data_IF_434333344929
#
_entry.id   IF_434333344929
#
_cell.length_a   1.000
_cell.length_b   1.000
_cell.length_c   1.000
_cell.angle_alpha   90.00
_cell.angle_beta   90.00
_cell.angle_gamma   90.00
#
_symmetry.space_group_name_H-M   'P 1'
#
loop_
_entity.id
_entity.type
_entity.pdbx_description
1 polymer ?
#
# COMPACT_ATOMS: atom_id res chain seq x y z
N UNK A 1 -71.51 44.00 27.52
CA UNK A 1 -71.59 43.07 26.26
C UNK A 1 -70.63 43.67 25.29
N UNK A 2 -70.18 43.32 24.58
CA UNK A 2 -69.63 41.53 24.81
C UNK A 2 -67.99 41.32 24.02
N UNK A 3 -66.64 40.81 24.80
CA UNK A 3 -66.13 40.15 24.38
C UNK A 3 -65.93 39.70 23.02
N UNK A 4 -65.00 40.09 22.12
CA UNK A 4 -64.84 39.19 20.79
C UNK A 4 -63.72 37.60 21.30
N UNK A 5 -64.04 36.30 21.15
CA UNK A 5 -63.64 35.17 20.85
C UNK A 5 -62.19 35.40 20.08
N UNK A 6 -61.30 35.52 20.68
CA UNK A 6 -59.60 35.22 20.02
C UNK A 6 -59.94 33.87 19.42
N UNK A 7 -59.83 33.36 18.39
CA UNK A 7 -59.70 32.11 17.43
C UNK A 7 -58.13 31.65 17.27
N UNK A 8 -57.65 31.31 17.82
CA UNK A 8 -56.41 30.87 17.97
C UNK A 8 -56.24 30.35 16.75
N UNK A 9 -55.86 30.63 15.45
CA UNK A 9 -55.31 30.53 14.24
C UNK A 9 -54.55 28.77 14.28
N UNK A 10 -55.07 27.72 14.25
CA UNK A 10 -54.50 26.77 14.37
C UNK A 10 -53.64 26.07 12.77
N UNK A 11 -52.50 26.16 13.42
CA UNK A 11 -51.44 25.64 12.29
C UNK A 11 -52.06 24.40 10.99
N UNK A 12 -52.04 24.79 10.11
CA UNK A 12 -52.54 24.02 9.22
C UNK A 12 -51.51 23.00 8.82
N UNK A 13 -52.28 21.34 9.33
CA UNK A 13 -51.23 19.97 9.18
C UNK A 13 -50.30 20.59 7.46
N UNK A 14 -48.75 19.94 7.93
CA UNK A 14 -48.12 20.21 6.46
C UNK A 14 -48.94 19.11 5.57
N UNK A 15 -48.76 19.85 4.40
CA UNK A 15 -49.92 19.11 3.11
C UNK A 15 -49.49 17.49 3.14
N UNK A 16 -50.32 16.82 3.12
CA UNK A 16 -50.56 15.33 2.96
C UNK A 16 -48.86 15.34 1.48
N UNK A 17 -49.10 15.78 0.21
CA UNK A 17 -48.24 15.72 -0.27
C UNK A 17 -46.75 16.03 -0.45
N UNK A 18 -46.29 17.10 0.55
CA UNK A 18 -44.89 16.96 0.94
C UNK A 18 -44.47 15.68 1.87
N UNK A 19 -45.43 14.88 2.54
CA UNK A 19 -44.88 13.62 3.51
C UNK A 19 -44.92 12.94 2.37
N UNK A 20 -45.70 12.51 1.57
CA UNK A 20 -45.85 11.23 0.11
C UNK A 20 -44.11 11.95 -0.58
N UNK A 21 -44.13 12.88 -1.06
CA UNK A 21 -42.36 13.24 -1.80
C UNK A 21 -41.37 12.79 -0.95
N UNK A 22 -41.32 13.00 0.92
CA UNK A 22 -40.23 12.88 1.58
C UNK A 22 -40.24 11.35 1.75
N UNK A 23 -41.38 10.70 1.95
CA UNK A 23 -41.45 9.23 1.93
C UNK A 23 -40.95 8.53 0.80
N UNK A 24 -40.96 9.25 -0.30
CA UNK A 24 -40.09 8.73 -1.52
C UNK A 24 -39.27 8.94 -1.53
N UNK A 25 -38.61 9.56 -1.25
CA UNK A 25 -37.10 10.03 -1.12
C UNK A 25 -36.00 9.30 -0.31
N UNK A 26 -36.75 8.60 0.78
CA UNK A 26 -35.80 8.17 2.23
C UNK A 26 -35.71 6.83 1.70
N UNK A 27 -36.51 5.38 1.30
CA UNK A 27 -35.86 4.45 0.77
C UNK A 27 -34.49 4.81 -0.51
N UNK A 28 -34.33 5.27 -1.51
CA UNK A 28 -33.05 5.73 -2.32
C UNK A 28 -32.24 6.39 -1.68
N UNK A 29 -32.42 6.90 -0.80
CA UNK A 29 -30.81 7.69 0.04
C UNK A 29 -30.76 6.74 1.15
N UNK A 30 -31.73 5.97 1.46
CA UNK A 30 -31.08 4.53 2.71
C UNK A 30 -30.17 3.79 1.91
N UNK A 31 -30.73 3.24 0.43
CA UNK A 31 -29.83 2.19 -0.09
C UNK A 31 -28.69 3.26 -0.90
N UNK A 32 -28.45 4.16 -0.82
CA UNK A 32 -27.21 5.03 -1.55
C UNK A 32 -26.36 4.84 0.27
N UNK A 33 -26.91 5.50 0.87
CA UNK A 33 -25.82 4.73 2.39
C UNK A 33 -25.67 3.72 2.33
N UNK A 34 -26.51 2.65 2.06
CA UNK A 34 -25.85 1.34 2.56
C UNK A 34 -25.26 0.92 1.50
N UNK A 35 -25.00 1.59 0.11
CA UNK A 35 -24.08 0.88 -0.73
C UNK A 35 -22.64 1.82 -0.53
N UNK A 36 -22.87 3.26 0.02
CA UNK A 36 -21.47 3.56 0.39
C UNK A 36 -20.97 3.04 1.67
N UNK A 37 -22.04 2.63 2.62
CA UNK A 37 -21.08 1.72 4.01
C UNK A 37 -20.68 0.18 3.55
N UNK A 38 -21.47 0.09 2.43
CA UNK A 38 -20.64 -1.69 1.62
C UNK A 38 -19.37 -1.39 1.16
N UNK A 39 -19.35 -0.03 0.41
CA UNK A 39 -18.11 -0.36 -0.08
C UNK A 39 -16.72 0.69 0.80
N UNK A 40 -16.87 1.39 1.92
CA UNK A 40 -16.39 2.08 2.69
C UNK A 40 -15.94 0.38 3.57
N UNK A 41 -16.86 -0.69 3.79
CA UNK A 41 -16.53 -1.43 4.96
C UNK A 41 -15.86 -2.23 3.87
N UNK A 42 -15.73 -2.81 2.53
CA UNK A 42 -14.80 -3.72 2.11
C UNK A 42 -13.82 -2.42 0.84
N UNK A 43 -13.94 -1.42 1.29
CA UNK A 43 -12.51 -0.72 0.99
C UNK A 43 -10.96 -1.20 0.91
N UNK A 44 -10.62 -2.29 1.95
CA UNK A 44 -9.24 -2.93 1.76
C UNK A 44 -9.34 -3.79 0.82
N UNK A 45 -10.35 -4.47 0.16
CA UNK A 45 -9.90 -5.47 -0.75
C UNK A 45 -10.43 -4.71 -2.09
N UNK A 46 -11.29 -3.70 -2.04
CA UNK A 46 -11.78 -3.05 -3.48
C UNK A 46 -9.85 -1.80 -3.82
N UNK A 47 -9.45 -1.65 -2.68
CA UNK A 47 -7.99 -0.87 -3.05
C UNK A 47 -6.95 -2.13 -3.30
N UNK A 48 -7.21 -3.12 -3.03
CA UNK A 48 -6.01 -4.17 -3.50
C UNK A 48 -6.26 -4.18 -4.96
N UNK A 49 -7.05 -3.81 -5.76
CA UNK A 49 -6.83 -3.63 -7.12
C UNK A 49 -6.45 -2.49 -7.91
N UNK A 50 -5.51 -2.63 -8.37
CA UNK A 50 -4.76 -0.90 -9.21
C UNK A 50 -5.91 -0.17 -9.57
N UNK A 51 -6.97 -0.86 -10.13
CA UNK A 51 -7.88 0.04 -11.03
C UNK A 51 -9.13 0.85 -9.91
N UNK A 52 -9.21 0.17 -8.86
CA UNK A 52 -10.13 0.82 -8.01
C UNK A 52 -9.54 1.70 -7.05
N UNK A 53 -8.67 1.38 -6.46
CA UNK A 53 -7.73 1.84 -5.56
C UNK A 53 -7.66 3.73 -5.55
N UNK A 54 -7.55 3.98 -6.53
CA UNK A 54 -7.73 5.36 -6.85
C UNK A 54 -8.97 6.01 -6.52
N UNK A 55 -10.04 5.76 -7.07
CA UNK A 55 -11.57 5.57 -6.10
C UNK A 55 -11.50 5.91 -5.22
N UNK A 56 -11.50 4.06 -4.52
CA UNK A 56 -11.45 4.22 -2.74
C UNK A 56 -10.89 5.70 -2.21
N UNK A 57 -9.34 5.90 -2.74
CA UNK A 57 -8.35 6.74 -2.20
C UNK A 57 -9.16 8.17 -2.22
N UNK A 58 -9.81 8.80 -3.34
CA UNK A 58 -10.45 9.57 -3.51
C UNK A 58 -11.44 9.94 -2.41
N UNK A 59 -12.20 8.53 -2.11
CA UNK A 59 -13.75 8.55 -1.77
C UNK A 59 -13.04 8.56 0.22
N UNK A 60 -12.22 7.84 0.40
CA UNK A 60 -11.65 8.09 1.81
C UNK A 60 -11.20 9.15 1.79
N UNK A 61 -10.68 9.78 1.25
CA UNK A 61 -10.44 11.78 1.14
C UNK A 61 -11.41 12.45 2.01
N UNK A 62 -12.65 12.34 1.17
CA UNK A 62 -13.68 13.15 1.63
C UNK A 62 -14.28 12.56 3.18
N UNK A 63 -14.26 11.19 3.15
CA UNK A 63 -14.97 10.58 4.65
C UNK A 63 -14.21 10.67 5.48
N UNK A 64 -12.89 10.80 5.62
CA UNK A 64 -11.74 10.63 6.74
C UNK A 64 -11.81 9.27 6.72
N UNK A 65 -11.83 7.80 6.16
CA UNK A 65 -11.23 7.05 5.93
C UNK A 65 -9.39 6.49 5.86
N UNK A 66 -8.84 5.57 6.18
CA UNK A 66 -7.78 5.07 5.73
C UNK A 66 -7.81 4.11 4.90
N UNK A 67 -6.93 3.56 4.08
CA UNK A 67 -6.89 2.89 3.04
C UNK A 67 -5.25 2.52 3.05
N UNK A 68 -5.31 0.89 3.35
CA UNK A 68 -3.94 0.53 3.53
C UNK A 68 -2.89 0.65 2.31
N UNK A 69 -1.51 0.37 2.71
CA UNK A 69 -0.86 0.64 1.86
C UNK A 69 -0.81 -0.12 0.79
N UNK A 70 -0.01 0.10 -0.44
CA UNK A 70 0.03 -0.93 -1.35
C UNK A 70 1.01 -1.99 -1.18
N UNK A 71 0.57 -3.43 -1.22
CA UNK A 71 1.65 -3.98 -0.89
C UNK A 71 1.26 -5.21 -2.12
N UNK A 72 2.26 -4.71 -3.00
CA UNK A 72 2.62 -6.21 -3.94
C UNK A 72 4.14 -6.26 -4.21
N UNK A 73 4.78 -7.31 -3.43
CA UNK A 73 6.15 -7.73 -3.59
C UNK A 73 6.70 -8.15 -4.87
N UNK A 74 6.27 -8.50 -5.61
CA UNK A 74 6.27 -9.65 -6.79
C UNK A 74 6.86 -8.39 -8.17
N UNK A 75 6.63 -7.04 -7.40
CA UNK A 75 5.90 -6.27 -8.70
C UNK A 75 7.67 -5.54 -8.23
N UNK A 76 8.20 -5.60 -7.44
CA UNK A 76 10.07 -5.35 -7.31
C UNK A 76 10.70 -6.20 -8.39
N UNK A 77 11.52 -5.76 -9.33
CA UNK A 77 12.18 -6.07 -9.95
C UNK A 77 14.23 -5.78 -10.20
N UNK A 78 14.66 -6.72 -9.86
CA UNK A 78 16.32 -6.27 -9.80
C UNK A 78 16.49 -6.31 -11.43
N UNK A 79 17.00 -4.93 -11.10
CA UNK A 79 17.59 -4.38 -12.99
C UNK A 79 18.95 -4.75 -13.34
N UNK A 80 19.60 -4.22 -12.27
CA UNK A 80 21.32 -4.47 -12.10
C UNK A 80 21.61 -5.78 -11.23
N UNK A 81 22.97 -6.46 -10.99
CA UNK A 81 23.28 -7.05 -10.25
C UNK A 81 25.29 -7.41 -10.40
N UNK A 82 26.02 -6.57 -9.44
CA UNK A 82 27.30 -6.49 -9.85
C UNK A 82 28.26 -7.78 -8.53
N UNK A 83 29.07 -8.10 -8.54
CA UNK A 83 30.13 -8.87 -7.78
C UNK A 83 31.26 -7.99 -7.72
N UNK A 84 31.90 -7.62 -6.57
CA UNK A 84 33.05 -7.02 -6.61
C UNK A 84 33.95 -7.90 -5.38
N UNK A 85 35.57 -7.95 -5.58
CA UNK A 85 35.70 -8.45 -4.26
C UNK A 85 35.97 -6.76 -3.53
N UNK A 86 35.97 -7.55 -2.05
CA UNK A 86 36.01 -6.13 -1.62
C UNK A 86 37.23 -5.65 -1.07
N UNK A 87 37.41 -4.56 -1.70
CA UNK A 87 38.98 -3.68 -1.56
C UNK A 87 39.90 -3.37 0.25
N UNK A 88 38.76 -3.36 1.12
CA UNK A 88 40.15 -3.60 2.09
C UNK A 88 39.73 -4.47 3.12
N UNK A 89 38.94 -5.39 2.83
CA UNK A 89 38.53 -6.71 3.68
C UNK A 89 38.90 -8.22 3.04
N UNK A 90 40.01 -8.75 3.15
CA UNK A 90 40.56 -10.22 2.61
C UNK A 90 39.66 -10.96 2.78
N UNK A 91 39.02 -11.84 2.16
CA UNK A 91 37.68 -12.90 2.03
C UNK A 91 36.41 -12.58 2.60
N UNK A 92 36.25 -10.63 1.84
CA UNK A 92 34.65 -10.59 1.58
C UNK A 92 34.26 -10.10 0.38
N UNK A 93 33.31 -9.95 0.17
CA UNK A 93 32.28 -9.97 -1.16
C UNK A 93 31.61 -8.63 -0.81
N UNK A 94 31.25 -7.59 -1.87
CA UNK A 94 30.63 -6.88 -2.29
C UNK A 94 29.61 -7.07 -3.19
N UNK A 95 28.31 -7.55 -2.80
CA UNK A 95 27.48 -7.72 -3.61
C UNK A 95 26.08 -6.16 -4.25
N UNK A 96 26.39 -5.33 -5.23
CA UNK A 96 25.64 -4.80 -5.43
C UNK A 96 24.64 -4.93 -6.47
N UNK A 97 23.66 -4.47 -6.15
CA UNK A 97 22.49 -4.64 -6.45
C UNK A 97 20.93 -3.15 -6.43
N UNK A 98 20.36 -3.39 -7.80
CA UNK A 98 19.29 -2.42 -8.28
C UNK A 98 18.41 -2.90 -8.68
N UNK A 99 17.30 -2.59 -7.31
CA UNK A 99 16.05 -3.32 -8.38
C UNK A 99 14.95 -1.64 -8.30
N UNK A 100 13.80 -1.97 -9.34
CA UNK A 100 12.97 -0.89 -9.28
C UNK A 100 11.41 -1.30 -8.91
N UNK A 101 10.49 -0.50 -7.88
CA UNK A 101 9.63 -0.84 -7.80
C UNK A 101 9.00 -0.62 -9.23
N UNK A 102 8.37 -1.78 -9.81
CA UNK A 102 7.25 -1.84 -11.03
C UNK A 102 5.57 -1.70 -11.05
N UNK A 103 5.31 -1.76 -9.08
CA UNK A 103 4.15 -1.54 -9.40
C UNK A 103 3.38 -0.12 -9.95
N UNK A 104 1.73 0.06 -9.78
CA UNK A 104 1.19 0.94 -10.38
C UNK A 104 1.23 1.95 -9.13
N UNK A 105 1.32 1.70 -7.77
CA UNK A 105 1.30 2.61 -7.03
C UNK A 105 2.86 2.39 -5.93
N UNK A 106 3.19 3.39 -5.16
CA UNK A 106 4.26 3.41 -3.95
C UNK A 106 4.00 2.50 -3.07
N UNK A 107 5.07 1.94 -2.49
CA UNK A 107 5.18 0.82 -1.40
C UNK A 107 6.11 0.78 -0.69
N UNK A 108 5.89 -0.37 0.44
CA UNK A 108 6.72 0.43 1.56
C UNK A 108 8.54 0.15 1.18
N UNK A 109 9.24 0.59 1.50
CA UNK A 109 10.64 -0.16 1.45
C UNK A 109 10.69 -1.70 1.64
N UNK A 110 11.21 -2.82 0.99
CA UNK A 110 10.68 -4.27 1.29
C UNK A 110 12.09 -4.85 1.97
N UNK A 111 11.82 -5.41 2.75
CA UNK A 111 12.97 -6.12 3.42
C UNK A 111 13.92 -7.06 2.63
N UNK A 112 15.11 -6.63 2.08
CA UNK A 112 15.92 -7.73 1.07
C UNK A 112 16.09 -9.16 1.94
N UNK A 113 15.92 -9.84 0.74
CA UNK A 113 16.40 -11.48 1.39
C UNK A 113 17.62 -12.14 0.14
N UNK A 114 18.63 -11.84 1.05
CA UNK A 114 19.39 -12.70 -0.24
C UNK A 114 19.78 -14.21 0.38
N UNK A 115 19.35 -15.02 -0.83
CA UNK A 115 20.13 -16.35 -0.66
C UNK A 115 21.36 -16.69 -1.25
N UNK A 116 22.68 -17.08 -0.70
CA UNK A 116 23.42 -18.00 -1.46
C UNK A 116 23.06 -19.56 -1.40
N UNK A 117 23.16 -19.77 -2.65
CA UNK A 117 23.12 -21.34 -2.55
C UNK A 117 24.40 -21.84 -3.52
N UNK A 118 24.91 -23.47 -3.86
CA UNK A 118 25.91 -23.36 -3.97
C UNK A 118 25.30 -24.17 -5.60
N UNK A 119 26.02 -24.47 -6.59
CA UNK A 119 25.56 -24.96 -8.09
C UNK A 119 24.70 -25.86 -8.12
N UNK A 120 24.31 -26.91 -7.35
CA UNK A 120 23.33 -27.89 -7.10
C UNK A 120 22.16 -27.68 -6.68
N UNK A 121 22.16 -25.98 -6.16
CA UNK A 121 20.98 -25.59 -5.69
C UNK A 121 20.43 -25.45 -3.98
N UNK A 122 21.92 -26.38 -3.42
CA UNK A 122 21.82 -26.43 -1.96
C UNK A 122 21.58 -25.04 -1.23
N UNK A 123 20.75 -24.83 -0.46
CA UNK A 123 21.02 -22.64 0.17
C UNK A 123 22.18 -22.95 1.39
N UNK A 124 23.42 -22.59 1.14
CA UNK A 124 24.36 -22.24 2.06
C UNK A 124 23.99 -21.43 3.23
N UNK A 125 22.89 -20.27 2.71
CA UNK A 125 23.18 -19.34 3.96
C UNK A 125 21.74 -18.11 3.07
N UNK A 126 20.85 -17.79 4.63
CA UNK A 126 20.07 -16.75 4.20
C UNK A 126 20.05 -15.43 5.00
N UNK A 127 20.11 -14.30 4.04
CA UNK A 127 19.71 -13.10 5.26
C UNK A 127 19.10 -12.37 4.87
N UNK A 128 18.41 -11.62 5.82
CA UNK A 128 17.55 -10.49 5.45
C UNK A 128 17.95 -9.49 5.97
N UNK A 129 18.15 -8.06 4.82
CA UNK A 129 18.01 -6.85 5.26
C UNK A 129 17.21 -5.71 5.27
N UNK A 130 17.35 -5.41 6.57
CA UNK A 130 16.17 -3.96 6.94
C UNK A 130 16.30 -2.77 5.54
N UNK A 131 15.75 -1.87 5.30
CA UNK A 131 15.87 -0.66 4.56
C UNK A 131 17.05 0.10 5.47
N UNK A 132 16.99 0.28 6.32
CA UNK A 132 18.07 0.79 6.95
C UNK A 132 19.53 0.50 6.75
N UNK A 133 19.65 -0.97 6.56
CA UNK A 133 20.83 -1.93 6.76
C UNK A 133 21.56 -1.85 4.84
N UNK A 134 20.63 -1.92 3.81
CA UNK A 134 20.98 -2.06 2.60
C UNK A 134 21.18 -0.38 2.26
N UNK A 135 20.43 0.57 3.12
CA UNK A 135 20.22 2.17 2.09
C UNK A 135 21.65 2.58 3.29
N UNK A 136 22.06 2.38 4.74
CA UNK A 136 23.28 2.58 5.04
C UNK A 136 22.43 3.99 6.19
N UNK A 137 21.61 4.54 6.32
CA UNK A 137 20.99 5.34 6.51
C UNK A 137 19.55 5.01 6.00
N UNK A 138 18.41 6.05 7.37
CA UNK A 138 16.56 6.08 7.36
C UNK A 138 16.61 6.66 5.92
N UNK A 139 15.50 5.91 5.12
CA UNK A 139 15.20 6.31 3.67
C UNK A 139 14.32 7.89 4.31
N UNK A 140 14.58 8.95 3.09
CA UNK A 140 13.83 9.90 3.47
C UNK A 140 12.24 9.86 3.13
N UNK A 141 11.93 8.78 2.45
CA UNK A 141 10.72 8.66 2.62
C UNK A 141 10.22 7.01 2.51
N UNK A 142 9.15 7.04 3.56
CA UNK A 142 9.21 5.58 4.09
C UNK A 142 8.57 4.40 3.04
N UNK A 143 8.35 5.29 1.56
CA UNK A 143 7.62 4.62 0.55
C UNK A 143 8.86 4.62 -1.02
N UNK A 144 8.68 3.55 -1.83
CA UNK A 144 8.98 3.78 -3.00
C UNK A 144 8.66 3.94 -4.07
N UNK A 145 8.51 4.95 -5.04
CA UNK A 145 7.30 5.42 -5.95
C UNK A 145 7.10 4.26 -7.12
N UNK A 146 6.53 4.41 -7.72
CA UNK A 146 6.12 3.52 -9.24
C UNK A 146 7.59 3.69 -10.03
N UNK A 147 7.73 3.11 -10.66
CA UNK A 147 9.10 3.52 -11.66
C UNK A 147 10.23 4.01 -11.17
N UNK A 148 10.27 4.00 -9.53
CA UNK A 148 11.64 4.22 -8.88
C UNK A 148 12.76 3.30 -8.51
N UNK A 149 14.21 3.64 -8.92
CA UNK A 149 14.84 2.50 -8.56
C UNK A 149 15.71 2.83 -7.35
N UNK A 150 16.00 1.82 -6.67
CA UNK A 150 17.15 1.91 -5.47
C UNK A 150 18.36 0.77 -5.79
N UNK A 151 19.54 1.76 -5.57
CA UNK A 151 20.96 0.90 -5.36
C UNK A 151 21.59 0.46 -4.03
N UNK A 152 21.56 -1.02 -3.79
CA UNK A 152 22.25 -1.20 -2.76
C UNK A 152 23.53 -1.88 -2.63
N UNK A 153 23.98 -2.00 -1.97
CA UNK A 153 25.74 -2.21 -2.01
C UNK A 153 25.77 -3.28 -0.20
N UNK A 154 26.05 -4.64 -0.34
CA UNK A 154 25.86 -5.71 0.49
C UNK A 154 26.86 -6.30 0.85
N UNK A 155 27.64 -6.25 1.74
CA UNK A 155 29.03 -7.03 2.44
C UNK A 155 28.35 -7.92 3.10
N UNK A 156 29.33 -9.29 2.16
CA UNK A 156 28.52 -10.74 2.72
C UNK A 156 30.50 -11.44 2.63
N UNK A 157 30.28 -12.56 3.89
CA UNK A 157 31.48 -13.32 3.55
C UNK A 157 31.80 -13.90 2.66
N UNK A 158 33.04 -14.27 2.04
CA UNK A 158 33.33 -14.83 0.84
C UNK A 158 33.05 -16.47 1.03
N UNK A 159 32.24 -17.54 0.23
CA UNK A 159 32.19 -18.69 0.78
C UNK A 159 33.26 -19.62 0.40
N UNK A 160 34.58 -19.18 -0.42
CA UNK A 160 35.50 -19.66 -0.74
C UNK A 160 35.30 -20.30 -2.15
N UNK A 161 35.71 -21.22 -2.27
CA UNK A 161 35.77 -22.24 -3.83
C UNK A 161 34.47 -22.59 -4.22
N UNK A 162 33.63 -22.70 -3.70
CA UNK A 162 32.09 -22.94 -4.06
C UNK A 162 31.75 -22.15 -4.81
N UNK A 163 31.54 -22.39 -6.50
CA UNK A 163 30.66 -21.62 -7.26
C UNK A 163 29.02 -21.37 -6.40
N UNK A 164 29.05 -20.19 -6.54
CA UNK A 164 27.57 -19.76 -5.23
C UNK A 164 26.68 -19.07 -6.06
N UNK A 165 25.45 -19.43 -6.52
CA UNK A 165 24.26 -18.39 -7.02
C UNK A 165 23.97 -17.77 -5.96
N UNK A 166 23.55 -16.40 -6.20
CA UNK A 166 22.84 -15.03 -5.62
C UNK A 166 21.39 -14.66 -5.95
N UNK A 167 20.78 -15.10 -5.14
CA UNK A 167 18.86 -14.43 -5.51
C UNK A 167 18.67 -13.69 -4.70
N UNK A 168 17.90 -13.04 -5.25
CA UNK A 168 17.43 -11.29 -4.29
C UNK A 168 15.56 -11.61 -4.40
N UNK A 169 15.25 -12.10 -3.03
CA UNK A 169 13.74 -11.80 -2.84
C UNK A 169 13.19 -10.87 -1.94
N UNK A 170 12.01 -10.24 -2.56
CA UNK A 170 11.77 -8.96 -1.75
C UNK A 170 10.57 -8.83 -0.62
N UNK A 171 10.21 -9.19 0.69
CA UNK A 171 9.34 -9.31 1.79
C UNK A 171 8.38 -8.16 2.05
#
# INVERSE_FOLDING_TARGET
>A
MSQAPDFATAKPPPPRQAWRLLAWAIPPMLLLALVLQVVVADRARLAADPQWRGRIVALCGWLGCDVPPWHEPKAFHVTARELRAHPSAPGALLVSATFRNDAAYAQAWPVLQLSLANHDGDALGLRRFTPREYLGSEPSSPWIGPGQSASVTLEVLDPGKRAVTFEFDFR
#
